data_IF_719473561939
#
_entry.id   IF_719473561939
#
_cell.length_a   1.000
_cell.length_b   1.000
_cell.length_c   1.000
_cell.angle_alpha   90.00
_cell.angle_beta   90.00
_cell.angle_gamma   90.00
#
_symmetry.space_group_name_H-M   'P 1'
#
loop_
_entity.id
_entity.type
_entity.pdbx_description
1 polymer ?
#
# COMPACT_ATOMS: atom_id res chain seq x y z
N UNK A 1 -11.35 62.48 9.78
CA UNK A 1 -10.26 62.13 10.16
C UNK A 1 -10.66 61.40 11.46
N UNK A 2 -10.74 60.08 11.18
CA UNK A 2 -11.49 59.39 12.60
C UNK A 2 -11.22 57.99 12.52
N UNK A 3 -10.47 57.66 13.39
CA UNK A 3 -9.56 56.67 13.45
C UNK A 3 -10.24 54.79 13.24
N UNK A 4 -9.70 53.57 12.58
CA UNK A 4 -9.77 53.09 12.35
C UNK A 4 -9.84 52.08 13.75
N UNK A 5 -10.57 51.16 14.37
CA UNK A 5 -10.92 50.22 15.02
C UNK A 5 -10.60 49.21 14.51
N UNK A 6 -8.93 49.02 14.96
CA UNK A 6 -8.35 47.24 15.14
C UNK A 6 -9.30 46.53 15.99
N UNK A 7 -9.99 45.89 15.47
CA UNK A 7 -10.11 44.79 16.34
C UNK A 7 -9.41 43.49 16.21
N UNK A 8 -8.90 43.63 17.29
CA UNK A 8 -8.00 42.61 17.79
C UNK A 8 -8.48 41.29 17.87
N UNK A 9 -8.26 40.04 17.21
CA UNK A 9 -8.58 39.00 17.26
C UNK A 9 -7.75 38.00 18.52
N UNK A 10 -8.29 38.08 19.77
CA UNK A 10 -7.78 36.91 20.48
C UNK A 10 -7.31 35.73 20.20
N UNK A 11 -5.99 35.60 19.55
CA UNK A 11 -5.47 34.01 19.41
C UNK A 11 -5.61 33.65 20.45
N UNK A 12 -6.91 32.26 20.63
CA UNK A 12 -7.60 31.35 21.14
C UNK A 12 -6.35 30.43 20.23
N UNK A 13 -5.10 30.11 20.88
CA UNK A 13 -4.31 28.97 21.03
C UNK A 13 -5.16 27.57 20.90
N UNK A 14 -5.55 27.32 19.83
CA UNK A 14 -5.93 25.67 19.32
C UNK A 14 -4.60 24.72 20.05
N UNK A 15 -3.81 24.75 20.88
CA UNK A 15 -3.52 23.89 21.77
C UNK A 15 -4.02 22.73 21.50
N UNK A 16 -4.23 21.99 20.34
CA UNK A 16 -4.87 20.62 20.08
C UNK A 16 -3.25 19.67 20.67
N UNK A 17 -3.68 19.23 22.25
CA UNK A 17 -3.17 18.45 23.05
C UNK A 17 -2.76 17.14 22.39
N UNK A 18 -2.37 16.92 21.11
CA UNK A 18 -1.89 15.43 20.19
C UNK A 18 -0.50 15.74 21.31
N UNK A 19 -0.29 14.24 22.07
CA UNK A 19 0.95 13.93 22.09
C UNK A 19 1.85 13.83 20.86
N UNK A 20 2.99 13.67 20.88
CA UNK A 20 3.63 13.71 19.31
C UNK A 20 2.71 12.77 18.26
N UNK A 21 2.50 12.68 17.06
CA UNK A 21 1.70 12.24 16.15
C UNK A 21 2.62 10.39 15.92
N UNK A 22 3.53 10.20 16.49
CA UNK A 22 4.15 9.39 16.53
C UNK A 22 3.68 8.24 17.93
N UNK A 23 3.12 9.14 19.17
CA UNK A 23 2.95 8.50 20.09
C UNK A 23 1.37 7.77 20.04
N UNK A 24 0.68 9.12 19.57
CA UNK A 24 -1.16 8.98 19.06
C UNK A 24 -1.46 7.69 18.20
N UNK A 25 -0.10 7.55 16.85
CA UNK A 25 -0.31 6.51 16.07
C UNK A 25 0.27 5.05 16.66
N UNK A 26 1.67 4.57 17.41
CA UNK A 26 1.63 3.66 18.40
C UNK A 26 0.26 3.74 19.32
N UNK A 27 0.03 4.28 20.30
CA UNK A 27 -1.07 4.02 20.98
C UNK A 27 -2.41 3.17 20.33
N UNK A 28 -2.87 4.32 19.28
CA UNK A 28 -3.98 4.02 18.54
C UNK A 28 -3.55 2.70 17.91
N UNK A 29 -2.52 2.01 17.26
CA UNK A 29 -2.14 0.63 16.47
C UNK A 29 -2.24 -0.42 17.76
N UNK A 30 -1.48 -0.13 18.58
CA UNK A 30 -2.06 -1.14 20.16
C UNK A 30 -3.08 -1.59 20.21
N UNK A 31 -3.72 -0.28 20.69
CA UNK A 31 -5.50 -0.40 21.07
C UNK A 31 -5.93 -1.26 19.84
N UNK A 32 -5.92 -0.92 18.64
CA UNK A 32 -6.70 -1.64 17.18
C UNK A 32 -6.70 -2.66 17.01
N UNK A 33 -5.11 -3.01 17.10
CA UNK A 33 -4.48 -4.62 17.42
C UNK A 33 -5.31 -5.65 18.23
N UNK A 34 -5.17 -4.65 19.47
CA UNK A 34 -6.05 -5.54 20.41
C UNK A 34 -7.19 -5.85 20.37
N UNK A 35 -8.49 -4.71 19.87
CA UNK A 35 -9.89 -4.70 20.09
C UNK A 35 -10.03 -5.52 18.34
N UNK A 36 -8.94 -5.63 17.58
CA UNK A 36 -9.67 -6.52 16.41
C UNK A 36 -9.37 -8.13 16.77
N UNK A 37 -8.23 -8.82 17.75
CA UNK A 37 -7.96 -9.37 18.42
C UNK A 37 -9.19 -10.28 19.70
N UNK A 38 -9.56 -9.39 20.04
CA UNK A 38 -10.96 -9.53 21.38
C UNK A 38 -11.60 -9.81 20.93
N UNK A 39 -12.24 -9.11 19.50
CA UNK A 39 -13.29 -9.13 18.95
C UNK A 39 -13.55 -9.16 17.66
N UNK A 40 -14.70 -10.00 16.76
CA UNK A 40 -14.20 -10.39 15.04
C UNK A 40 -14.91 -8.82 14.82
N UNK A 41 -16.16 -7.96 15.39
CA UNK A 41 -15.93 -6.67 14.61
C UNK A 41 -16.25 -5.69 15.70
N UNK A 42 -14.84 -5.24 15.95
CA UNK A 42 -14.55 -4.52 17.13
C UNK A 42 -15.58 -2.80 16.90
N UNK A 43 -16.03 -1.89 17.74
CA UNK A 43 -16.28 -0.43 17.57
C UNK A 43 -15.10 0.26 16.95
N UNK A 44 -14.69 0.61 16.03
CA UNK A 44 -14.17 1.04 15.33
C UNK A 44 -14.10 3.30 15.49
N UNK A 45 -15.40 3.28 15.83
CA UNK A 45 -15.87 4.80 15.53
C UNK A 45 -15.07 5.84 16.51
N UNK A 46 -14.57 5.65 17.43
CA UNK A 46 -13.64 6.26 18.43
C UNK A 46 -12.17 6.61 17.09
N UNK A 47 -12.02 5.41 16.69
CA UNK A 47 -10.76 5.79 15.98
C UNK A 47 -10.80 6.98 15.24
N UNK A 48 -11.92 6.23 14.13
CA UNK A 48 -12.27 6.77 13.22
C UNK A 48 -12.44 8.55 13.21
N UNK A 49 -12.85 9.07 14.50
CA UNK A 49 -13.04 10.66 14.69
C UNK A 49 -12.25 11.16 14.96
N UNK A 50 -10.91 10.79 15.79
CA UNK A 50 -9.98 11.16 16.05
C UNK A 50 -9.04 11.32 15.11
N UNK A 51 -9.21 10.24 14.06
CA UNK A 51 -8.35 10.09 13.22
C UNK A 51 -8.59 11.39 11.87
N UNK A 52 -10.15 11.62 11.86
CA UNK A 52 -10.74 12.26 10.55
C UNK A 52 -10.31 13.64 11.32
N UNK A 53 -10.70 14.27 12.33
CA UNK A 53 -9.69 15.61 13.14
C UNK A 53 -8.48 15.75 12.79
N UNK A 54 -7.93 14.36 12.80
CA UNK A 54 -6.17 14.33 12.69
C UNK A 54 -6.06 15.44 11.17
N UNK A 55 -6.65 14.26 10.06
CA UNK A 55 -6.34 14.33 9.12
C UNK A 55 -6.64 15.77 8.05
N UNK A 56 -8.14 16.18 9.23
CA UNK A 56 -8.17 18.02 8.95
C UNK A 56 -7.36 18.77 9.58
N UNK A 57 -6.83 18.40 10.40
CA UNK A 57 -5.76 19.23 10.72
C UNK A 57 -4.38 19.81 9.96
N UNK A 58 -3.78 18.68 9.06
CA UNK A 58 -3.18 18.66 8.21
C UNK A 58 -3.37 19.11 6.90
N UNK A 59 -2.81 20.03 6.14
CA UNK A 59 -2.85 20.24 5.05
C UNK A 59 -2.39 19.52 3.57
N UNK A 60 -1.29 18.73 4.51
CA UNK A 60 -1.09 17.70 3.71
C UNK A 60 -0.67 16.43 4.96
N UNK A 61 -1.44 15.67 4.90
CA UNK A 61 -1.34 14.60 6.21
C UNK A 61 -0.31 13.47 6.22
N UNK A 62 0.25 13.08 7.26
CA UNK A 62 1.82 12.09 6.98
C UNK A 62 0.75 11.07 6.67
N UNK A 63 1.82 10.41 5.98
CA UNK A 63 1.36 9.09 5.57
C UNK A 63 0.88 8.07 6.55
N UNK A 64 1.48 8.04 7.39
CA UNK A 64 1.30 7.01 8.77
C UNK A 64 -0.25 6.85 9.01
N UNK A 65 -0.83 8.46 9.16
CA UNK A 65 -2.27 8.63 9.66
C UNK A 65 -3.28 8.30 8.56
N UNK A 66 -3.12 8.75 7.12
CA UNK A 66 -3.69 8.65 6.65
C UNK A 66 -3.82 6.69 5.84
N UNK A 67 -2.87 6.12 6.36
CA UNK A 67 -2.46 4.58 6.26
C UNK A 67 -3.61 3.99 7.23
N UNK A 68 -3.19 4.23 8.70
CA UNK A 68 -3.82 4.09 9.73
C UNK A 68 -5.63 4.21 9.69
N UNK A 69 -6.45 5.57 9.20
CA UNK A 69 -7.07 5.94 8.98
C UNK A 69 -8.11 5.09 7.70
N UNK A 70 -7.28 4.82 6.46
CA UNK A 70 -7.60 4.02 5.46
C UNK A 70 -7.64 2.55 5.60
N UNK A 71 -7.29 2.31 6.60
CA UNK A 71 -7.73 0.76 7.57
C UNK A 71 -8.57 0.59 8.23
N UNK A 72 -9.25 1.69 8.92
CA UNK A 72 -10.36 1.72 9.64
C UNK A 72 -11.22 1.73 8.67
N UNK A 73 -11.09 2.60 7.43
CA UNK A 73 -12.48 2.22 6.42
C UNK A 73 -12.24 0.99 6.13
N UNK A 74 -11.61 0.31 5.42
CA UNK A 74 -11.35 -1.40 4.86
C UNK A 74 -11.59 -1.62 5.94
N UNK A 75 -11.80 -1.91 6.87
CA UNK A 75 -12.25 -3.05 8.10
C UNK A 75 -13.89 -2.64 8.49
N UNK A 76 -14.69 -1.85 7.76
CA UNK A 76 -15.86 -1.60 8.25
C UNK A 76 -16.49 -2.75 6.25
N UNK A 77 -16.02 -2.34 5.59
CA UNK A 77 -15.90 -2.20 3.98
C UNK A 77 -14.94 -2.64 3.75
N UNK A 78 -14.41 -4.18 3.56
CA UNK A 78 -13.45 -5.05 3.26
C UNK A 78 -13.42 -5.27 1.71
N UNK A 79 -14.50 -5.74 0.72
CA UNK A 79 -14.52 -5.74 -0.30
C UNK A 79 -14.39 -4.56 -1.07
N UNK A 80 -14.54 -3.42 -0.49
CA UNK A 80 -14.62 -2.04 -1.72
C UNK A 80 -13.29 -1.57 -1.53
N UNK A 81 -12.47 -1.97 -2.36
CA UNK A 81 -11.10 -1.57 -2.81
C UNK A 81 -11.05 -0.71 -3.39
N UNK A 82 -12.25 -0.26 -4.20
CA UNK A 82 -12.29 1.10 -5.02
C UNK A 82 -12.32 2.25 -4.39
N UNK A 83 -12.96 2.21 -3.32
CA UNK A 83 -13.26 3.32 -2.24
C UNK A 83 -12.35 3.91 -1.37
N UNK A 84 -11.59 2.51 -1.28
CA UNK A 84 -10.05 2.61 -0.40
C UNK A 84 -8.92 3.69 -1.63
N UNK A 85 -8.71 3.29 -3.01
CA UNK A 85 -7.99 3.62 -4.31
C UNK A 85 -8.22 5.39 -3.86
N UNK A 86 -10.06 5.76 -4.23
CA UNK A 86 -10.25 6.98 -4.02
C UNK A 86 -10.05 7.73 -3.30
N UNK A 87 -10.33 7.14 -1.60
CA UNK A 87 -9.85 7.76 -0.54
C UNK A 87 -8.54 8.45 0.01
N UNK A 88 -7.68 6.99 -0.79
CA UNK A 88 -6.06 7.59 -0.81
C UNK A 88 -5.64 8.69 -2.03
N UNK A 89 -6.25 8.37 -3.12
CA UNK A 89 -5.97 9.52 -4.28
C UNK A 89 -6.60 10.60 -3.95
N UNK A 90 -7.67 10.92 -2.89
CA UNK A 90 -8.09 12.23 -2.33
C UNK A 90 -6.98 13.24 -1.72
N UNK A 91 -6.30 12.13 -0.47
CA UNK A 91 -5.14 12.42 0.33
C UNK A 91 -4.03 13.00 -0.25
N UNK A 92 -3.71 12.44 -1.64
CA UNK A 92 -2.90 13.22 -2.31
C UNK A 92 -3.38 13.64 -3.61
N UNK A 93 -4.00 14.28 -3.75
CA UNK A 93 -4.37 15.16 -4.95
C UNK A 93 -3.52 16.47 -5.13
N UNK A 94 -3.30 16.61 -3.48
CA UNK A 94 -2.45 17.85 -3.42
C UNK A 94 -0.77 17.65 -3.08
N UNK A 95 -0.66 16.54 -3.27
CA UNK A 95 0.84 16.22 -3.02
C UNK A 95 2.13 16.31 -3.47
N UNK A 96 2.72 17.00 -3.85
CA UNK A 96 3.76 17.64 -4.49
C UNK A 96 4.62 16.29 -5.12
N UNK A 97 5.10 15.31 -4.60
CA UNK A 97 5.94 14.34 -4.78
C UNK A 97 5.04 12.95 -5.23
N UNK A 98 5.83 12.44 -6.41
CA UNK A 98 5.08 10.83 -6.58
C UNK A 98 5.19 9.99 -5.36
N UNK A 99 5.87 10.27 -4.66
CA UNK A 99 6.62 8.81 -3.18
C UNK A 99 5.26 9.29 -2.28
N UNK A 100 4.94 9.44 -1.57
CA UNK A 100 3.63 9.47 -0.79
C UNK A 100 2.12 8.71 -1.22
N UNK A 101 2.01 9.66 -2.79
CA UNK A 101 0.68 8.90 -3.79
C UNK A 101 1.15 7.06 -3.59
N UNK A 102 2.09 6.91 -4.30
CA UNK A 102 2.90 5.70 -4.66
C UNK A 102 3.10 5.31 -3.39
N UNK A 103 3.68 5.22 -2.22
CA UNK A 103 3.20 4.21 -1.09
C UNK A 103 2.51 3.93 -0.19
N UNK A 104 1.47 5.02 -0.26
CA UNK A 104 0.10 4.53 0.05
C UNK A 104 -1.06 3.79 -0.58
N UNK A 105 -0.26 3.14 -1.70
CA UNK A 105 -0.87 2.03 -2.40
C UNK A 105 -0.48 0.89 -2.28
N UNK A 106 0.23 0.97 -1.15
CA UNK A 106 0.86 -0.75 -0.33
C UNK A 106 -0.54 -1.28 -0.26
N UNK A 107 -1.14 -0.65 0.64
CA UNK A 107 -2.33 -1.82 0.94
C UNK A 107 -3.29 -2.67 -0.06
N UNK A 108 -3.44 -1.95 -0.48
CA UNK A 108 -4.37 -1.66 -1.78
C UNK A 108 -4.17 -3.01 -2.77
N UNK A 109 -2.45 -2.88 -3.11
CA UNK A 109 -1.89 -3.86 -4.20
C UNK A 109 -1.78 -5.42 -3.14
N UNK A 110 -1.37 -5.68 -1.76
CA UNK A 110 -1.73 -6.51 -0.74
C UNK A 110 -2.91 -7.20 -1.11
N UNK A 111 -3.97 -5.96 -0.76
CA UNK A 111 -5.42 -7.03 -0.92
C UNK A 111 -5.75 -7.06 -2.37
N UNK A 112 -5.36 -6.66 -3.17
CA UNK A 112 -5.27 -7.32 -4.64
C UNK A 112 -4.51 -8.62 -4.71
N UNK A 113 -3.98 -8.93 -4.34
CA UNK A 113 -2.83 -10.06 -4.30
C UNK A 113 -3.89 -11.56 -3.19
N UNK A 114 -4.28 -10.63 -2.11
CA UNK A 114 -4.96 -11.81 -1.82
C UNK A 114 -6.50 -11.46 -1.55
N UNK A 115 -7.04 -11.13 -2.87
CA UNK A 115 -8.29 -11.10 -2.96
C UNK A 115 -8.96 -12.53 -3.52
N UNK A 116 -9.78 -12.70 -2.91
CA UNK A 116 -10.94 -13.80 -3.78
C UNK A 116 -11.69 -13.91 -5.09
N UNK A 117 -11.77 -12.51 -5.40
CA UNK A 117 -12.55 -12.14 -6.48
C UNK A 117 -12.59 -12.55 -7.58
N UNK A 118 -13.13 -12.51 -8.17
CA UNK A 118 -13.48 -12.58 -9.75
C UNK A 118 -11.49 -12.30 -10.87
N UNK A 119 -10.78 -13.27 -11.18
CA UNK A 119 -9.70 -12.54 -11.99
C UNK A 119 -10.41 -11.44 -12.95
N UNK A 120 -11.39 -11.24 -13.74
CA UNK A 120 -11.22 -9.83 -14.41
C UNK A 120 -11.78 -8.85 -13.61
N UNK A 121 -12.23 -8.99 -12.29
CA UNK A 121 -12.48 -7.49 -11.97
C UNK A 121 -10.91 -7.49 -11.06
N UNK A 122 -10.02 -8.50 -10.58
CA UNK A 122 -8.94 -8.34 -9.94
C UNK A 122 -8.04 -7.51 -11.53
N UNK A 123 -7.76 -7.84 -12.71
CA UNK A 123 -7.26 -7.19 -13.48
C UNK A 123 -7.39 -6.00 -13.66
N UNK A 124 -8.95 -5.18 -13.66
CA UNK A 124 -9.62 -4.19 -13.83
C UNK A 124 -9.21 -3.09 -12.87
N UNK A 125 -8.58 -3.62 -10.99
CA UNK A 125 -8.55 -2.91 -10.73
C UNK A 125 -6.52 -3.10 -10.18
N UNK A 126 -6.44 -4.23 -11.07
CA UNK A 126 -4.73 -3.47 -11.20
C UNK A 126 -4.46 -3.22 -12.01
N UNK A 127 -5.06 -2.82 -13.07
CA UNK A 127 -4.85 -1.47 -14.17
C UNK A 127 -5.24 -0.05 -13.50
N UNK A 128 -6.48 -0.12 -13.02
CA UNK A 128 -6.64 1.24 -12.49
C UNK A 128 -5.81 1.79 -11.44
N UNK A 129 -4.92 0.74 -10.62
CA UNK A 129 -3.48 1.24 -9.99
C UNK A 129 -2.16 1.55 -10.56
N UNK A 130 -2.42 0.65 -12.06
CA UNK A 130 -0.66 0.81 -12.58
C UNK A 130 -1.39 2.47 -13.41
N UNK A 131 -2.66 2.56 -14.19
CA UNK A 131 -2.71 3.91 -14.13
C UNK A 131 -2.33 5.24 -13.61
N UNK A 132 -3.03 5.28 -12.07
CA UNK A 132 -2.52 5.83 -11.00
C UNK A 132 -0.89 5.88 -10.32
N UNK A 133 -0.26 5.05 -10.78
CA UNK A 133 1.16 4.98 -11.14
C UNK A 133 1.36 5.55 -11.51
N UNK A 134 1.00 5.26 -12.78
CA UNK A 134 1.78 6.37 -14.14
C UNK A 134 1.40 7.36 -13.86
N UNK A 135 0.12 7.95 -13.64
CA UNK A 135 0.10 9.54 -13.50
C UNK A 135 0.80 10.04 -12.39
N UNK A 136 0.65 9.46 -11.18
CA UNK A 136 1.67 9.93 -9.80
C UNK A 136 3.50 10.44 -10.88
N UNK A 137 3.77 9.13 -11.11
CA UNK A 137 5.41 9.28 -12.07
C UNK A 137 5.24 10.37 -12.87
N UNK A 138 4.66 10.75 -13.35
CA UNK A 138 4.29 12.23 -14.73
C UNK A 138 4.82 13.58 -13.65
N UNK A 139 4.72 13.52 -11.88
CA UNK A 139 4.67 14.63 -11.67
C UNK A 139 6.47 14.34 -11.31
N UNK A 140 6.20 16.34 -11.73
CA UNK A 140 7.95 16.35 -11.44
C UNK A 140 8.75 15.99 -9.83
N UNK A 141 9.94 15.41 -9.93
CA UNK A 141 10.75 15.18 -8.56
C UNK A 141 10.93 16.29 -7.91
N UNK A 142 9.64 16.48 -6.96
CA UNK A 142 9.78 17.64 -6.13
C UNK A 142 11.46 17.92 -5.37
N UNK A 143 11.42 19.88 -5.57
CA UNK A 143 12.64 19.71 -5.01
C UNK A 143 12.88 19.64 -3.48
N UNK A 144 14.23 19.40 -3.10
CA UNK A 144 14.75 18.87 -1.81
C UNK A 144 13.84 19.91 -0.56
N UNK A 145 12.74 18.51 -0.68
CA UNK A 145 11.80 18.74 0.78
C UNK A 145 12.77 17.72 1.97
N UNK A 146 12.83 18.59 3.03
CA UNK A 146 13.80 18.53 4.74
C UNK A 146 13.60 16.62 4.21
N UNK A 147 14.96 16.43 4.43
CA UNK A 147 15.56 15.07 4.63
C UNK A 147 15.01 14.09 5.42
N UNK A 148 13.96 14.40 6.77
CA UNK A 148 13.32 14.09 7.14
C UNK A 148 11.98 13.88 7.29
N UNK A 149 11.23 14.71 6.22
CA UNK A 149 10.42 14.76 5.66
C UNK A 149 9.86 13.84 4.66
N UNK A 150 10.68 12.95 4.12
CA UNK A 150 10.84 11.64 3.56
C UNK A 150 11.24 10.62 4.01
N UNK A 151 10.85 10.53 5.86
CA UNK A 151 11.52 9.10 6.35
C UNK A 151 10.20 8.78 7.00
N UNK A 152 9.93 7.46 7.05
CA UNK A 152 8.86 6.72 7.89
C UNK A 152 8.70 7.09 9.20
N UNK A 153 8.00 6.81 9.76
CA UNK A 153 7.88 7.18 11.56
C UNK A 153 8.27 6.07 12.43
N UNK A 154 8.99 6.23 13.23
CA UNK A 154 9.47 5.54 14.07
C UNK A 154 8.13 4.62 14.15
N UNK A 155 8.72 3.40 14.97
CA UNK A 155 7.17 1.92 14.35
C UNK A 155 6.33 1.74 13.34
N UNK A 156 6.34 2.15 12.42
CA UNK A 156 5.96 2.39 10.94
C UNK A 156 5.79 0.36 10.78
N UNK A 157 6.39 -0.73 11.44
CA UNK A 157 6.39 -2.13 11.56
C UNK A 157 4.87 -2.42 12.17
N UNK A 158 4.72 -1.62 13.55
CA UNK A 158 3.72 -1.72 13.95
C UNK A 158 2.13 -1.44 13.12
N UNK A 159 2.28 -0.13 12.14
CA UNK A 159 1.08 0.09 11.58
C UNK A 159 1.18 -0.86 10.27
N UNK A 160 2.05 -1.36 10.01
CA UNK A 160 1.84 -3.14 8.80
C UNK A 160 1.30 -3.85 9.53
N UNK A 161 1.78 -4.55 10.94
CA UNK A 161 0.15 -5.56 11.30
C UNK A 161 -1.23 -5.40 10.98
N UNK A 162 -1.49 -3.99 11.14
CA UNK A 162 -2.87 -3.16 10.97
C UNK A 162 -3.63 -4.24 9.61
N UNK A 163 -3.04 -4.06 8.40
CA UNK A 163 -3.25 -4.13 7.58
C UNK A 163 -2.85 -5.88 7.46
N UNK A 164 -2.43 -6.56 7.98
CA UNK A 164 -1.96 -8.37 7.55
C UNK A 164 -2.83 -8.68 8.54
N UNK A 165 -3.42 -8.30 9.83
CA UNK A 165 -3.97 -8.78 10.73
C UNK A 165 -5.09 -10.43 10.43
N UNK A 166 -5.50 -9.42 9.59
CA UNK A 166 -6.91 -10.67 8.23
C UNK A 166 -5.64 -12.09 7.54
N UNK A 167 -4.52 -11.32 7.35
CA UNK A 167 -4.09 -12.46 6.00
C UNK A 167 -2.59 -13.41 6.83
N UNK A 168 -2.94 -12.84 8.46
CA UNK A 168 -1.19 -13.55 9.05
C UNK A 168 -1.91 -14.86 9.68
N UNK A 169 -1.39 -15.66 9.04
CA UNK A 169 -1.04 -16.85 9.24
C UNK A 169 0.33 -17.02 9.81
N UNK A 170 1.00 -16.71 10.70
CA UNK A 170 2.57 -16.57 11.20
C UNK A 170 2.95 -16.35 9.87
N UNK A 171 3.32 -15.49 8.96
CA UNK A 171 3.93 -14.84 8.53
C UNK A 171 3.97 -13.37 8.80
N UNK A 172 5.64 -12.83 8.97
CA UNK A 172 6.33 -11.35 8.96
C UNK A 172 5.08 -10.89 8.36
N UNK A 173 4.66 -9.77 9.14
CA UNK A 173 3.63 -8.64 8.77
C UNK A 173 3.95 -7.87 6.99
N UNK A 174 5.29 -7.82 6.87
CA UNK A 174 6.07 -7.14 5.15
C UNK A 174 5.98 -8.21 4.28
N UNK A 175 6.03 -9.69 4.84
CA UNK A 175 5.54 -10.54 3.66
C UNK A 175 4.19 -11.09 3.64
N UNK A 176 3.26 -10.36 4.44
CA UNK A 176 1.98 -10.39 4.42
C UNK A 176 1.76 -9.40 3.64
N UNK A 177 2.03 -8.24 3.35
CA UNK A 177 1.67 -6.52 3.05
C UNK A 177 2.92 -6.84 1.75
N UNK A 178 3.48 -7.39 1.13
CA UNK A 178 4.58 -7.56 0.20
C UNK A 178 4.93 -9.18 -0.39
N UNK A 179 3.83 -10.04 -0.45
CA UNK A 179 4.36 -10.79 -1.04
C UNK A 179 5.09 -11.32 -2.50
N UNK A 180 5.10 -10.40 -3.23
CA UNK A 180 5.88 -10.67 -4.62
C UNK A 180 7.51 -9.74 -4.37
N UNK A 181 7.54 -9.32 -3.60
CA UNK A 181 8.91 -8.36 -3.44
C UNK A 181 10.33 -9.43 -3.02
N UNK A 182 11.16 -9.19 -2.72
CA UNK A 182 12.41 -10.34 -2.68
C UNK A 182 12.37 -9.88 -1.23
N UNK A 183 13.12 -11.25 -0.08
CA UNK A 183 13.50 -10.57 1.16
C UNK A 183 14.52 -9.49 1.51
N UNK A 184 15.20 -9.21 0.43
CA UNK A 184 16.16 -8.47 0.85
C UNK A 184 15.84 -6.63 0.89
N UNK A 185 14.51 -6.25 0.07
CA UNK A 185 13.44 -5.31 0.24
C UNK A 185 12.93 -5.35 1.15
N UNK A 186 12.12 -6.21 1.70
CA UNK A 186 11.46 -6.31 2.99
C UNK A 186 12.21 -6.19 4.19
N UNK A 187 13.89 -6.76 4.43
CA UNK A 187 14.83 -6.24 5.70
C UNK A 187 14.56 -5.56 5.72
N UNK A 188 15.11 -4.57 4.54
CA UNK A 188 15.53 -2.68 4.43
C UNK A 188 14.12 -1.71 4.56
N UNK A 189 13.11 -1.92 4.63
CA UNK A 189 11.35 -1.46 4.96
C UNK A 189 11.46 -1.86 6.59
N UNK A 190 11.89 -3.20 7.27
CA UNK A 190 12.42 -2.96 8.64
C UNK A 190 13.06 -3.03 9.28
N UNK A 191 14.10 -1.66 8.40
CA UNK A 191 14.92 -0.54 9.34
C UNK A 191 14.02 0.74 9.51
N UNK A 192 14.58 1.06 11.03
CA UNK A 192 14.07 2.39 11.31
C UNK A 192 14.34 3.39 10.34
N UNK A 193 13.45 4.31 10.15
CA UNK A 193 14.52 5.91 9.46
C UNK A 193 14.33 5.51 7.41
N UNK A 194 13.87 4.04 7.27
CA UNK A 194 13.12 3.43 5.60
C UNK A 194 12.37 5.25 5.09
N UNK A 195 12.93 5.17 4.08
CA UNK A 195 12.57 6.64 3.39
C UNK A 195 10.84 5.98 2.76
N UNK A 196 10.01 7.37 2.77
CA UNK A 196 8.95 7.20 1.57
C UNK A 196 8.66 6.93 0.24
N UNK A 197 10.76 7.13 -0.47
CA UNK A 197 10.84 6.75 -1.85
C UNK A 197 11.45 5.43 -1.69
N UNK A 198 11.89 4.76 -0.88
CA UNK A 198 11.85 3.80 -1.22
C UNK A 198 11.09 2.44 -0.65
N UNK A 199 9.71 2.90 0.04
CA UNK A 199 8.73 2.40 0.34
C UNK A 199 7.90 2.80 -0.94
N UNK A 200 7.81 3.59 -1.65
CA UNK A 200 6.94 3.79 -3.02
C UNK A 200 7.30 2.74 -3.93
N UNK A 201 9.11 2.61 -4.26
CA UNK A 201 9.77 2.13 -5.22
C UNK A 201 9.24 0.52 -5.11
N UNK A 202 9.33 0.13 -3.87
CA UNK A 202 8.40 -1.26 -3.52
C UNK A 202 7.23 -1.62 -3.77
N UNK A 203 5.89 -0.67 -3.72
CA UNK A 203 5.07 -0.67 -3.49
C UNK A 203 4.66 -0.85 -5.54
N UNK A 204 5.65 -0.16 -6.41
CA UNK A 204 6.07 0.07 -8.06
C UNK A 204 5.94 -1.51 -8.65
N UNK A 205 7.27 -1.95 -7.79
CA UNK A 205 6.88 -3.27 -7.65
C UNK A 205 6.38 -4.07 -7.61
N UNK A 206 5.79 -4.10 -6.24
CA UNK A 206 5.21 -5.19 -5.87
C UNK A 206 3.77 -5.30 -7.04
N UNK A 207 2.96 -4.16 -7.61
CA UNK A 207 2.13 -3.98 -8.16
C UNK A 207 2.40 -4.09 -9.35
N UNK A 208 3.69 -4.31 -10.36
CA UNK A 208 4.32 -4.87 -11.91
C UNK A 208 4.29 -6.31 -11.70
N UNK A 209 4.64 -6.51 -10.71
CA UNK A 209 5.12 -8.16 -10.62
C UNK A 209 3.54 -8.67 -10.43
N UNK A 210 2.47 -8.10 -9.25
CA UNK A 210 1.09 -8.65 -9.65
C UNK A 210 0.55 -8.86 -10.88
N UNK A 211 0.79 -7.78 -11.62
CA UNK A 211 0.52 -7.82 -12.92
C UNK A 211 1.27 -8.62 -14.21
N UNK A 212 2.41 -8.99 -13.60
CA UNK A 212 3.50 -9.70 -14.48
C UNK A 212 2.77 -11.41 -14.13
N UNK A 213 1.83 -11.55 -12.87
CA UNK A 213 1.80 -12.66 -12.41
C UNK A 213 0.29 -12.87 -13.39
N UNK A 214 -1.02 -12.22 -13.20
CA UNK A 214 -1.99 -12.35 -13.96
C UNK A 214 -1.42 -11.95 -15.44
N UNK A 215 -0.74 -11.45 -16.47
CA UNK A 215 -0.76 -11.58 -17.27
C UNK A 215 0.23 -13.08 -17.98
N UNK A 216 0.58 -14.08 -16.79
CA UNK A 216 1.32 -14.96 -16.86
C UNK A 216 0.28 -16.34 -17.53
N UNK A 217 -0.58 -15.82 -16.25
CA UNK A 217 -1.78 -16.88 -16.44
C UNK A 217 -3.23 -16.80 -16.68
N UNK A 218 -3.47 -15.86 -17.06
CA UNK A 218 -4.44 -15.63 -18.36
C UNK A 218 -4.50 -16.24 -19.72
N UNK A 219 -3.38 -17.08 -20.32
CA UNK A 219 -2.77 -17.04 -21.38
C UNK A 219 -3.19 -18.17 -21.73
N UNK A 220 -3.87 -19.64 -21.40
CA UNK A 220 -4.23 -20.56 -21.66
C UNK A 220 -4.58 -20.76 -23.70
N UNK A 221 -3.67 -21.24 -23.94
CA UNK A 221 -3.69 -21.72 -25.58
C UNK A 221 -2.29 -20.62 -26.64
N UNK A 222 -1.77 -19.90 -25.63
CA UNK A 222 -1.05 -18.70 -26.43
C UNK A 222 0.44 -19.70 -26.38
N UNK A 223 1.65 -19.77 -27.83
CA UNK A 223 3.09 -20.48 -27.98
C UNK A 223 3.53 -19.33 -26.77
N UNK A 224 4.55 -20.28 -25.97
CA UNK A 224 5.33 -19.85 -24.53
C UNK A 224 6.39 -18.20 -25.85
N UNK A 225 6.96 -18.47 -27.22
CA UNK A 225 7.66 -17.90 -27.45
C UNK A 225 6.93 -16.57 -27.91
N UNK A 226 5.37 -16.43 -27.84
CA UNK A 226 4.85 -15.17 -28.46
C UNK A 226 4.32 -14.25 -27.15
N UNK A 227 4.00 -15.58 -26.09
CA UNK A 227 3.96 -14.76 -25.04
C UNK A 227 4.86 -14.23 -24.27
N UNK A 228 6.03 -14.74 -24.33
CA UNK A 228 7.43 -14.45 -23.97
C UNK A 228 7.54 -12.56 -24.78
N UNK A 229 7.62 -12.95 -25.84
CA UNK A 229 7.46 -11.53 -26.66
C UNK A 229 6.80 -9.90 -26.42
N UNK A 230 5.33 -10.95 -25.83
CA UNK A 230 4.28 -10.02 -25.55
C UNK A 230 5.07 -9.29 -23.97
N UNK A 231 4.80 -10.26 -23.22
CA UNK A 231 5.34 -9.64 -22.16
C UNK A 231 6.69 -8.94 -22.01
N UNK A 232 7.77 -9.32 -22.75
CA UNK A 232 9.14 -8.09 -22.84
C UNK A 232 8.42 -7.02 -23.30
N UNK A 233 7.71 -6.83 -24.32
CA UNK A 233 7.07 -5.56 -24.80
C UNK A 233 6.70 -4.66 -23.59
N UNK A 234 4.88 -5.39 -22.72
CA UNK A 234 5.00 -4.82 -21.75
C UNK A 234 5.72 -4.48 -20.83
N UNK A 235 6.21 -5.73 -20.65
CA UNK A 235 7.08 -4.94 -18.97
C UNK A 235 8.39 -3.59 -19.29
N UNK A 236 8.77 -3.36 -20.92
CA UNK A 236 9.71 -2.52 -21.12
C UNK A 236 8.87 -1.40 -21.36
N UNK A 237 7.93 -1.60 -21.72
CA UNK A 237 7.03 -0.28 -22.23
C UNK A 237 6.56 0.20 -20.87
N UNK A 238 6.13 -0.38 -19.56
CA UNK A 238 5.54 -0.01 -17.95
C UNK A 238 7.13 0.37 -17.24
N UNK A 239 7.78 -0.04 -17.56
CA UNK A 239 9.15 0.33 -17.22
C UNK A 239 9.58 1.37 -17.70
N UNK A 240 9.39 1.67 -18.59
CA UNK A 240 9.42 3.36 -19.06
C UNK A 240 8.82 4.48 -18.84
N UNK A 241 7.88 3.72 -18.28
CA UNK A 241 6.64 4.88 -17.94
C UNK A 241 6.83 5.26 -17.32
N UNK A 242 7.16 4.40 -15.44
CA UNK A 242 6.80 4.42 -14.37
C UNK A 242 8.52 5.47 -13.68
N UNK A 243 9.41 5.45 -14.64
CA UNK A 243 10.61 6.59 -14.73
C UNK A 243 11.07 6.70 -12.74
N UNK A 244 10.43 5.45 -12.15
CA UNK A 244 10.90 5.57 -10.62
C UNK A 244 12.38 4.68 -10.34
N UNK A 245 12.77 5.42 -9.75
CA UNK A 245 14.46 4.92 -9.69
C UNK A 245 14.67 3.77 -7.99
N UNK A 246 14.09 3.90 -7.67
CA UNK A 246 13.89 2.93 -6.23
C UNK A 246 13.26 1.51 -6.62
N UNK A 247 11.54 1.75 -7.56
CA UNK A 247 11.75 0.39 -8.47
C UNK A 247 12.44 -0.34 -8.95
N UNK A 248 13.71 0.95 -10.06
CA UNK A 248 14.34 0.29 -10.80
C UNK A 248 15.68 -0.50 -9.59
N UNK A 249 15.97 0.08 -8.86
CA UNK A 249 17.00 -0.66 -7.67
C UNK A 249 15.87 -2.09 -7.30
N UNK A 250 15.07 -2.08 -6.63
CA UNK A 250 14.39 -3.00 -6.44
C UNK A 250 14.28 -4.48 -6.89
N UNK A 251 13.38 -4.19 -8.44
CA UNK A 251 13.70 -4.91 -9.34
C UNK A 251 15.19 -5.53 -9.51
N UNK A 252 16.31 -4.66 -10.32
CA UNK A 252 17.25 -5.45 -10.45
C UNK A 252 17.98 -6.53 -9.15
N UNK A 253 17.85 -6.18 -7.97
CA UNK A 253 18.25 -6.50 -6.81
C UNK A 253 17.60 -7.61 -6.65
N UNK A 254 16.00 -7.84 -7.22
CA UNK A 254 15.24 -9.05 -6.71
C UNK A 254 16.00 -10.20 -8.60
N UNK A 255 16.32 -9.54 -9.34
CA UNK A 255 16.73 -10.06 -10.86
C UNK A 255 18.50 -10.82 -10.28
N UNK A 256 19.51 -9.66 -9.58
CA UNK A 256 20.47 -10.23 -9.37
C UNK A 256 20.39 -11.31 -8.65
N UNK A 257 19.83 -11.30 -7.08
CA UNK A 257 19.56 -12.35 -6.14
C UNK A 257 19.13 -13.02 -5.80
N UNK A 258 18.79 -14.37 -6.61
CA UNK A 258 17.75 -15.43 -6.16
C UNK A 258 17.58 -15.66 -5.07
N UNK A 259 16.31 -16.20 -4.62
CA UNK A 259 15.26 -17.15 -5.38
C UNK A 259 14.38 -15.52 -5.57
N UNK A 260 13.91 -15.18 -7.46
CA UNK A 260 12.84 -14.50 -7.51
C UNK A 260 11.76 -15.40 -6.76
N UNK A 261 10.62 -14.90 -6.25
CA UNK A 261 9.69 -15.84 -5.83
C UNK A 261 9.14 -16.41 -7.16
N UNK A 262 9.10 -17.31 -7.62
CA UNK A 262 8.75 -18.08 -8.84
C UNK A 262 7.58 -18.71 -8.21
N UNK A 263 7.64 -19.60 -7.06
CA UNK A 263 6.68 -19.73 -6.58
C UNK A 263 4.85 -19.46 -6.20
N UNK A 264 5.32 -17.85 -5.90
CA UNK A 264 4.13 -16.93 -6.29
C UNK A 264 3.94 -16.91 -7.59
N UNK A 265 4.56 -16.83 -8.62
CA UNK A 265 4.31 -16.56 -10.07
C UNK A 265 3.22 -17.98 -10.77
N UNK A 266 3.81 -19.14 -9.84
CA UNK A 266 2.72 -20.14 -9.93
C UNK A 266 1.70 -20.74 -8.89
N UNK A 267 1.64 -19.83 -7.69
CA UNK A 267 0.54 -20.34 -6.84
C UNK A 267 -0.34 -18.89 -6.45
N UNK A 268 -0.47 -18.14 -7.44
CA UNK A 268 -1.15 -16.77 -7.12
C UNK A 268 -2.85 -17.66 -8.08
N UNK A 269 -3.41 -18.22 -7.37
CA UNK A 269 -4.97 -18.52 -7.27
C UNK A 269 -5.17 -19.17 -5.47
N UNK A 270 -6.54 -18.96 -5.31
CA UNK A 270 -6.25 -19.26 -3.31
C UNK A 270 -6.36 -20.58 -3.25
N UNK A 271 -6.66 -20.73 -2.15
CA UNK A 271 -5.78 -22.28 -1.12
C UNK A 271 -7.37 -22.45 -1.14
N UNK A 272 -8.18 -22.28 -2.02
CA UNK A 272 -9.93 -23.44 -1.68
C UNK A 272 -9.88 -24.04 -3.20
N UNK A 273 -9.54 -23.92 -3.88
CA UNK A 273 -9.75 -24.97 -5.19
C UNK A 273 -8.65 -26.07 -5.29
N UNK A 274 -8.14 -26.43 -3.94
CA UNK A 274 -6.91 -28.03 -4.42
C UNK A 274 -7.67 -28.84 -3.49
N UNK A 275 -8.66 -28.15 -2.50
CA UNK A 275 -9.88 -29.48 -1.55
C UNK A 275 -10.64 -30.09 -2.57
N UNK A 276 -10.98 -29.83 -3.44
CA UNK A 276 -12.32 -30.23 -4.37
C UNK A 276 -11.56 -30.77 -5.34
N UNK A 277 -10.20 -30.70 -6.12
CA UNK A 277 -9.55 -31.93 -6.63
C UNK A 277 -8.88 -33.03 -6.37
N UNK A 278 -8.81 -32.56 -4.72
CA UNK A 278 -8.01 -33.77 -4.27
C UNK A 278 -9.05 -34.85 -3.10
N UNK A 279 -9.81 -34.30 -2.84
CA UNK A 279 -10.74 -34.90 -2.21
C UNK A 279 -12.02 -35.65 -3.05
N UNK A 280 -11.74 -35.43 -4.59
CA UNK A 280 -12.59 -36.24 -5.45
C UNK A 280 -12.11 -36.92 -5.97
N UNK A 281 -10.87 -37.78 -5.91
CA UNK A 281 -10.54 -38.99 -6.49
C UNK A 281 -9.61 -39.87 -5.57
N UNK A 282 -10.32 -40.33 -4.54
CA UNK A 282 -9.64 -41.39 -3.71
C UNK A 282 -11.12 -42.02 -3.37
N UNK A 283 -12.48 -41.69 -3.83
CA UNK A 283 -13.49 -42.43 -3.62
C UNK A 283 -14.71 -42.79 -5.31
N UNK A 284 -14.03 -43.27 -6.32
CA UNK A 284 -14.49 -44.16 -6.84
C UNK A 284 -13.37 -45.23 -8.36
#
# INVERSE_FOLDING_TARGET
>A
MAAGVLVDFPSMGSACFFPSLESLLRDSTSRFLAAVSAAPDPDLTNFRSLFSRVLTTYPDPPLEAVWFFSALTFHDAPDDLRSILHLLSAFTASSPAAAKPLALLAPVVSELFHSAKPRREIEALVEAVLSYISICSSRPAGGEVNADAGRLLPGFGELVKVWSVRNSRDRCPFQVLFPLVGDEARRELMKDGCSVTFLAGVVVAEAFLLRLCLKVQGVAGVPRSELQKELRIWAVSSISVFQNQQFFGVLLNMLVNPPLPVYSLLVCVPFQSMYHVVAGNINT
#
